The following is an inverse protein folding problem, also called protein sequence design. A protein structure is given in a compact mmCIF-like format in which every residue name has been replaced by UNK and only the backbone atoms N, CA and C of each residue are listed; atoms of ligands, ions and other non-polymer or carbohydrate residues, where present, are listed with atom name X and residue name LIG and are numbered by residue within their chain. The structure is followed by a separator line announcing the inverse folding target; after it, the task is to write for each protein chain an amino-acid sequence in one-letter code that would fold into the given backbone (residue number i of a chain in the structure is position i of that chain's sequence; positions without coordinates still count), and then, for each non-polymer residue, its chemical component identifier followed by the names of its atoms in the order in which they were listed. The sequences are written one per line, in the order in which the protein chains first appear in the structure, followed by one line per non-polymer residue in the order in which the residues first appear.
data_IF_367563908822
#
_entry.id   IF_367563908822
#
_cell.length_a   1.000
_cell.length_b   1.000
_cell.length_c   1.000
_cell.angle_alpha   90.00
_cell.angle_beta   90.00
_cell.angle_gamma   90.00
#
_symmetry.space_group_name_H-M   'P 1'
#
loop_
_entity.id
_entity.type
_entity.pdbx_description
1 polymer ?
#
# COMPACT_ATOMS: atom_id res chain seq x y z
N UNK A 1 22.79 67.16 46.49
CA UNK A 1 22.05 66.97 47.66
C UNK A 1 20.99 66.19 47.40
N UNK A 2 20.43 64.86 48.04
CA UNK A 2 19.29 64.12 48.14
C UNK A 2 18.82 63.42 46.71
N UNK A 3 18.87 62.13 46.72
CA UNK A 3 18.12 61.17 47.06
C UNK A 3 16.64 61.25 46.72
N UNK A 4 15.72 60.54 45.52
CA UNK A 4 14.85 59.43 46.40
C UNK A 4 14.10 59.50 44.91
N UNK A 5 14.34 58.10 44.40
CA UNK A 5 13.64 56.60 44.25
C UNK A 5 12.12 57.03 44.34
N UNK A 6 11.74 56.66 43.27
CA UNK A 6 10.44 55.90 43.18
C UNK A 6 9.98 54.89 41.90
N UNK A 7 9.99 53.33 42.10
CA UNK A 7 9.75 52.57 41.46
C UNK A 7 8.17 53.60 40.91
N UNK A 8 8.24 52.79 39.39
CA UNK A 8 6.94 52.65 38.71
C UNK A 8 7.00 51.66 38.24
N UNK A 9 6.45 50.33 38.86
CA UNK A 9 5.83 49.23 38.39
C UNK A 9 5.04 49.32 37.14
N UNK A 10 5.44 49.21 35.75
CA UNK A 10 4.07 49.17 34.71
C UNK A 10 3.88 47.76 34.89
N UNK A 11 2.73 47.31 34.98
CA UNK A 11 2.38 45.82 34.95
C UNK A 11 2.05 46.06 33.58
N UNK A 12 2.57 44.60 32.60
CA UNK A 12 2.45 44.37 31.42
C UNK A 12 1.07 43.70 31.61
N UNK A 13 -0.48 44.24 31.04
CA UNK A 13 -1.54 43.20 30.78
C UNK A 13 -0.79 42.35 29.68
N UNK A 14 -0.53 41.35 30.10
CA UNK A 14 -0.91 39.74 29.15
C UNK A 14 -2.23 39.94 28.87
N UNK A 15 -2.82 40.74 27.90
CA UNK A 15 -4.03 39.83 27.29
C UNK A 15 -3.62 38.40 26.42
N UNK A 16 -4.32 37.62 27.59
CA UNK A 16 -4.61 36.31 27.40
C UNK A 16 -5.57 36.85 26.30
N UNK A 17 -5.21 36.24 24.93
CA UNK A 17 -6.21 35.87 24.37
C UNK A 17 -6.47 35.04 24.07
N UNK A 18 -8.02 34.50 24.48
CA UNK A 18 -8.53 33.46 24.93
C UNK A 18 -8.74 33.16 23.17
N UNK A 19 -7.89 32.34 22.36
CA UNK A 19 -7.98 31.32 21.51
C UNK A 19 -8.91 30.52 22.42
N UNK A 20 -10.13 30.81 21.69
CA UNK A 20 -11.36 29.34 22.29
C UNK A 20 -10.65 28.35 22.03
N UNK A 21 -10.12 27.63 22.58
CA UNK A 21 -9.86 25.92 22.39
C UNK A 21 -11.08 25.26 21.90
N UNK A 22 -11.32 25.23 20.59
CA UNK A 22 -12.13 24.24 19.94
C UNK A 22 -12.06 23.22 21.43
N UNK A 23 -13.71 22.65 21.63
CA UNK A 23 -13.31 21.89 22.54
C UNK A 23 -12.70 20.98 21.66
N UNK A 24 -12.29 19.65 22.56
CA UNK A 24 -11.54 18.40 21.33
C UNK A 24 -12.72 17.83 21.91
N UNK A 25 -12.54 17.12 20.77
CA UNK A 25 -13.64 15.73 19.80
C UNK A 25 -15.00 16.23 19.60
N UNK A 26 -15.45 16.46 18.62
CA UNK A 26 -16.08 16.35 17.67
C UNK A 26 -15.25 15.00 16.83
N UNK A 27 -15.79 13.17 17.12
CA UNK A 27 -15.38 12.33 16.80
C UNK A 27 -15.45 12.45 14.91
N UNK A 28 -13.93 12.70 14.60
CA UNK A 28 -13.84 12.66 13.13
C UNK A 28 -14.58 11.34 12.33
N UNK A 29 -15.39 11.12 11.89
CA UNK A 29 -15.66 10.04 10.90
C UNK A 29 -14.32 10.31 9.52
N UNK A 30 -13.72 9.34 9.08
CA UNK A 30 -12.78 9.68 8.34
C UNK A 30 -13.89 9.88 6.73
N UNK A 31 -13.37 10.42 5.83
CA UNK A 31 -13.96 11.13 4.44
C UNK A 31 -14.52 10.21 4.19
N UNK A 32 -13.83 9.06 3.46
CA UNK A 32 -14.20 7.48 3.67
C UNK A 32 -15.30 6.97 4.02
N UNK A 33 -15.70 7.17 5.06
CA UNK A 33 -16.69 6.35 5.74
C UNK A 33 -17.93 7.29 5.84
N UNK A 34 -17.89 8.98 5.49
CA UNK A 34 -18.94 9.42 5.30
C UNK A 34 -19.80 9.09 4.16
N UNK A 35 -21.06 9.00 4.66
CA UNK A 35 -22.38 9.08 2.88
C UNK A 35 -21.73 10.17 2.51
N UNK A 36 -21.26 10.13 1.21
CA UNK A 36 -21.28 11.37 0.11
C UNK A 36 -21.52 10.71 -1.38
N UNK A 37 -22.64 10.67 -1.60
CA UNK A 37 -22.70 10.72 -3.19
C UNK A 37 -22.13 11.53 -3.66
N UNK A 38 -20.74 10.96 -4.01
CA UNK A 38 -20.33 11.95 -4.83
C UNK A 38 -19.21 11.46 -5.76
N UNK A 39 -19.37 11.80 -7.03
CA UNK A 39 -19.07 11.30 -8.10
C UNK A 39 -17.52 11.53 -8.85
N UNK A 40 -16.66 11.97 -7.97
CA UNK A 40 -15.50 10.70 -8.05
C UNK A 40 -14.58 9.64 -8.61
N UNK A 41 -14.75 9.30 -10.30
CA UNK A 41 -14.16 8.45 -10.60
C UNK A 41 -13.06 8.11 -10.55
N UNK A 42 -12.42 7.19 -9.84
CA UNK A 42 -11.08 6.70 -9.90
C UNK A 42 -10.57 5.58 -9.40
N UNK A 43 -11.10 5.28 -7.85
CA UNK A 43 -10.97 4.37 -6.89
C UNK A 43 -11.95 3.92 -6.47
N UNK A 44 -13.23 3.64 -7.26
CA UNK A 44 -14.59 3.33 -6.35
C UNK A 44 -14.56 2.18 -6.06
N UNK A 45 -13.90 1.61 -4.42
CA UNK A 45 -15.05 0.59 -4.08
C UNK A 45 -13.96 -0.25 -3.60
N UNK A 46 -12.60 0.23 -2.97
CA UNK A 46 -11.83 -0.16 -2.12
C UNK A 46 -11.19 0.34 -0.86
N UNK A 47 -12.12 -0.02 -0.16
CA UNK A 47 -12.31 1.42 1.60
C UNK A 47 -10.97 0.87 2.18
N UNK A 48 -10.11 -0.38 2.14
CA UNK A 48 -9.22 -0.40 2.56
C UNK A 48 -8.09 1.06 2.15
N UNK A 49 -8.07 1.07 0.76
CA UNK A 49 -7.43 1.98 0.18
C UNK A 49 -7.67 3.27 0.31
N UNK A 50 -9.27 3.46 0.79
CA UNK A 50 -9.84 4.75 0.72
C UNK A 50 -9.36 5.52 2.23
N UNK A 51 -9.41 4.39 2.87
CA UNK A 51 -8.69 4.60 4.74
C UNK A 51 -7.74 4.49 4.85
N UNK A 52 -6.55 4.16 3.92
CA UNK A 52 -5.05 3.67 4.12
C UNK A 52 -4.40 5.35 3.35
N UNK A 53 -5.18 5.87 2.32
CA UNK A 53 -4.54 7.08 1.37
C UNK A 53 -5.13 8.23 2.43
N UNK A 54 -6.15 8.10 3.28
CA UNK A 54 -6.37 9.62 4.28
C UNK A 54 -5.30 9.16 5.54
N UNK A 55 -4.91 8.31 5.83
CA UNK A 55 -3.74 8.02 6.64
C UNK A 55 -2.29 8.62 6.53
N UNK A 56 -2.40 8.58 4.94
CA UNK A 56 -1.10 9.09 4.20
C UNK A 56 -1.30 9.99 4.12
N UNK A 57 -2.13 10.61 3.70
CA UNK A 57 -2.20 12.41 3.56
C UNK A 57 -1.88 12.97 4.94
N UNK A 58 -2.07 12.40 5.95
CA UNK A 58 -1.86 12.97 7.23
C UNK A 58 -0.65 12.55 8.31
N UNK A 59 0.04 11.70 8.18
CA UNK A 59 1.28 10.64 8.38
C UNK A 59 2.47 11.34 7.80
N UNK A 60 3.37 11.93 7.84
CA UNK A 60 4.41 12.40 7.53
C UNK A 60 5.26 10.88 7.00
N UNK A 61 5.02 9.84 8.02
CA UNK A 61 6.19 9.11 7.85
C UNK A 61 5.75 7.91 6.66
N UNK A 62 4.47 7.87 6.93
CA UNK A 62 3.40 7.16 5.57
C UNK A 62 3.97 7.79 4.10
N UNK A 63 3.85 9.26 4.16
CA UNK A 63 3.96 9.68 2.58
C UNK A 63 5.27 9.40 2.04
N UNK A 64 5.84 9.07 3.60
CA UNK A 64 7.71 8.88 2.71
C UNK A 64 8.30 7.51 2.20
N UNK A 65 7.67 6.45 2.89
CA UNK A 65 7.26 5.09 2.41
C UNK A 65 6.29 4.88 1.34
N UNK A 66 5.20 5.46 1.19
CA UNK A 66 4.98 5.76 -0.47
C UNK A 66 5.63 5.91 -1.35
N UNK A 67 6.29 7.20 -0.94
CA UNK A 67 7.38 7.61 -1.72
C UNK A 67 8.80 6.28 -2.35
N UNK A 68 8.90 6.22 -0.99
CA UNK A 68 9.92 4.98 -1.33
C UNK A 68 9.65 3.40 -1.74
N UNK A 69 8.47 2.93 -1.72
CA UNK A 69 7.70 2.37 -2.62
C UNK A 69 7.58 2.55 -4.11
N UNK A 70 7.18 3.67 -4.39
CA UNK A 70 7.26 3.99 -5.81
C UNK A 70 8.01 4.57 -6.76
N UNK A 71 9.69 5.01 -6.10
CA UNK A 71 10.78 4.70 -6.33
C UNK A 71 11.84 3.91 -6.73
N UNK A 72 11.36 2.56 -6.00
CA UNK A 72 11.60 1.51 -6.45
C UNK A 72 11.90 0.76 -7.11
N UNK A 73 12.53 1.30 -8.29
CA UNK A 73 12.62 0.66 -9.86
C UNK A 73 13.91 -0.57 -9.57
N UNK A 74 13.20 -1.54 -9.75
CA UNK A 74 13.86 -2.37 -9.90
C UNK A 74 14.67 -3.39 -11.31
N UNK A 75 13.78 -2.62 -12.01
CA UNK A 75 13.49 -3.51 -13.53
C UNK A 75 14.67 -2.96 -14.52
N UNK A 76 14.95 -1.61 -13.95
CA UNK A 76 16.34 -1.42 -15.19
C UNK A 76 17.81 -2.34 -14.16
N UNK A 77 17.91 -2.47 -13.35
CA UNK A 77 19.04 -3.34 -12.92
C UNK A 77 18.76 -4.83 -13.35
N UNK A 78 17.31 -5.93 -13.31
CA UNK A 78 17.34 -7.08 -13.56
C UNK A 78 17.52 -7.23 -15.07
N UNK A 79 16.38 -6.31 -15.94
CA UNK A 79 17.03 -6.19 -17.20
C UNK A 79 18.71 -6.17 -17.51
N UNK A 80 19.47 -5.89 -16.81
CA UNK A 80 21.10 -5.29 -17.57
C UNK A 80 21.15 -6.77 -17.64
N UNK A 81 21.20 -7.63 -16.09
CA UNK A 81 21.72 -9.02 -15.33
C UNK A 81 20.96 -9.77 -16.83
N UNK A 82 19.65 -9.62 -17.09
CA UNK A 82 18.92 -10.73 -18.05
C UNK A 82 19.72 -10.74 -19.24
N UNK A 83 19.53 -9.24 -19.56
CA UNK A 83 19.95 -9.53 -21.16
C UNK A 83 21.49 -9.94 -21.07
N UNK A 84 22.77 -9.53 -20.38
CA UNK A 84 23.68 -10.40 -20.28
C UNK A 84 23.57 -11.60 -20.29
N UNK A 85 23.34 -12.43 -19.39
CA UNK A 85 22.70 -14.04 -19.43
C UNK A 85 22.06 -14.53 -20.46
N UNK A 86 20.80 -14.11 -21.28
CA UNK A 86 20.79 -14.10 -22.43
C UNK A 86 21.43 -14.39 -23.36
N UNK A 87 22.55 -13.64 -23.82
CA UNK A 87 23.40 -13.08 -24.70
C UNK A 87 24.30 -14.32 -24.65
N UNK A 88 24.72 -14.41 -23.27
CA UNK A 88 25.92 -15.43 -23.48
C UNK A 88 25.49 -16.86 -23.08
N UNK A 89 23.87 -17.33 -22.94
CA UNK A 89 23.65 -18.31 -22.75
C UNK A 89 23.17 -18.53 -24.72
N UNK A 90 22.62 -17.75 -25.53
CA UNK A 90 22.52 -17.46 -26.80
C UNK A 90 23.84 -17.87 -27.63
N UNK A 91 24.84 -17.30 -27.15
CA UNK A 91 26.29 -17.44 -27.90
C UNK A 91 26.34 -18.96 -27.72
N UNK A 92 26.65 -20.04 -26.47
CA UNK A 92 26.56 -20.87 -26.36
C UNK A 92 25.80 -22.07 -26.80
N UNK A 93 24.60 -21.80 -26.95
CA UNK A 93 23.40 -22.44 -27.92
C UNK A 93 23.91 -22.34 -29.50
N UNK A 94 24.36 -21.31 -30.06
CA UNK A 94 24.89 -20.91 -31.31
C UNK A 94 26.44 -21.51 -31.80
N UNK A 95 27.13 -21.65 -30.69
CA UNK A 95 28.52 -21.88 -30.95
C UNK A 95 28.58 -23.54 -31.08
N UNK A 96 27.59 -23.87 -30.22
CA UNK A 96 27.21 -25.69 -29.99
C UNK A 96 26.63 -26.07 -31.24
N UNK A 97 26.04 -25.45 -32.50
CA UNK A 97 25.28 -25.78 -33.53
C UNK A 97 26.21 -25.12 -34.42
N UNK A 98 27.24 -24.75 -34.39
CA UNK A 98 28.10 -24.31 -35.20
C UNK A 98 29.39 -25.61 -35.23
N UNK A 99 29.45 -25.75 -33.93
CA UNK A 99 30.60 -27.05 -33.81
C UNK A 99 30.42 -28.09 -34.33
N UNK A 100 29.07 -28.37 -34.16
CA UNK A 100 28.51 -29.75 -34.89
C UNK A 100 28.39 -29.93 -36.43
N UNK A 101 28.49 -29.01 -36.77
CA UNK A 101 28.55 -28.67 -38.86
C UNK A 101 30.42 -29.09 -38.98
N UNK A 102 30.89 -29.54 -38.10
CA UNK A 102 32.60 -29.26 -38.67
C UNK A 102 32.48 -30.95 -38.70
N UNK A 103 33.20 -31.13 -40.19
CA UNK A 103 33.22 -32.80 -41.22
C UNK A 103 34.23 -33.62 -39.95
N UNK A 104 34.92 -33.12 -40.10
CA UNK A 104 36.34 -33.60 -39.03
C UNK A 104 35.95 -34.04 -37.82
N UNK A 105 35.78 -35.31 -37.25
CA UNK A 105 35.12 -35.98 -36.33
C UNK A 105 36.06 -35.51 -34.85
N UNK A 106 37.36 -35.48 -35.36
CA UNK A 106 38.54 -35.52 -34.19
C UNK A 106 38.35 -33.62 -33.36
N UNK A 107 38.26 -33.11 -34.37
CA UNK A 107 38.15 -31.66 -34.16
C UNK A 107 36.95 -31.08 -34.24
N UNK A 108 35.90 -31.81 -34.52
CA UNK A 108 34.47 -31.71 -33.90
C UNK A 108 34.46 -31.81 -32.44
N UNK A 109 34.48 -32.80 -32.17
CA UNK A 109 35.09 -33.62 -30.58
C UNK A 109 35.57 -32.42 -29.18
N UNK A 110 37.11 -31.86 -30.38
CA UNK A 110 38.15 -30.85 -29.26
C UNK A 110 37.33 -29.66 -29.35
N UNK A 111 36.24 -29.14 -30.24
CA UNK A 111 35.70 -27.90 -29.85
C UNK A 111 34.12 -28.27 -29.15
N UNK A 112 33.79 -28.99 -29.40
CA UNK A 112 32.45 -29.44 -28.53
C UNK A 112 33.10 -29.30 -26.68
N UNK A 113 34.11 -30.01 -26.43
CA UNK A 113 34.78 -30.08 -25.56
C UNK A 113 35.23 -28.45 -25.25
N UNK A 114 36.18 -28.11 -25.84
CA UNK A 114 36.28 -26.58 -25.33
C UNK A 114 35.01 -25.68 -25.02
N UNK A 115 34.21 -25.35 -26.08
CA UNK A 115 32.35 -24.83 -25.68
C UNK A 115 32.32 -25.08 -24.54
N UNK A 116 31.83 -25.95 -23.97
CA UNK A 116 31.25 -26.89 -22.74
C UNK A 116 32.57 -26.11 -21.73
N UNK A 117 33.61 -26.54 -21.61
CA UNK A 117 34.36 -26.42 -20.73
C UNK A 117 34.09 -24.81 -20.40
N UNK A 118 34.33 -24.19 -21.30
CA UNK A 118 33.64 -22.21 -21.28
C UNK A 118 32.46 -22.13 -20.91
N UNK A 119 31.42 -22.82 -21.32
CA UNK A 119 29.86 -22.61 -20.55
C UNK A 119 30.43 -23.09 -19.48
N UNK A 120 30.67 -23.98 -18.85
CA UNK A 120 30.70 -24.35 -17.34
C UNK A 120 31.62 -23.55 -16.45
N UNK A 121 32.28 -22.80 -16.91
CA UNK A 121 33.00 -21.80 -16.00
C UNK A 121 32.11 -20.30 -16.29
N UNK A 122 31.10 -20.30 -17.14
CA UNK A 122 30.54 -19.38 -17.08
C UNK A 122 29.20 -19.78 -16.37
N UNK A 123 28.91 -20.52 -16.43
CA UNK A 123 27.60 -21.19 -15.14
C UNK A 123 27.96 -21.32 -13.68
N UNK A 124 29.50 -21.12 -13.59
CA UNK A 124 29.98 -21.19 -12.13
C UNK A 124 29.87 -19.64 -12.17
N UNK A 125 30.28 -18.68 -13.05
CA UNK A 125 30.21 -17.14 -12.99
C UNK A 125 29.04 -16.27 -12.56
N UNK A 126 27.74 -17.09 -13.17
CA UNK A 126 26.48 -16.47 -13.31
C UNK A 126 26.02 -16.82 -11.72
N UNK A 127 26.20 -18.34 -11.40
CA UNK A 127 25.27 -18.65 -10.02
C UNK A 127 25.44 -17.41 -8.70
N UNK A 128 26.49 -16.55 -8.71
CA UNK A 128 25.93 -15.13 -7.77
C UNK A 128 24.88 -14.35 -8.13
N UNK A 129 25.22 -14.13 -9.02
CA UNK A 129 24.41 -13.31 -9.98
C UNK A 129 23.06 -13.86 -10.00
N UNK A 130 22.90 -14.60 -10.58
CA UNK A 130 21.23 -15.64 -10.18
C UNK A 130 20.67 -15.29 -8.71
N UNK A 131 21.41 -15.68 -7.99
CA UNK A 131 21.09 -15.84 -6.82
C UNK A 131 20.49 -14.55 -6.57
N UNK A 132 21.29 -13.34 -6.13
CA UNK A 132 20.98 -11.81 -6.74
C UNK A 132 19.41 -11.47 -6.86
N UNK A 133 19.38 -11.98 -8.24
CA UNK A 133 18.29 -11.47 -9.27
C UNK A 133 17.08 -12.62 -8.42
N UNK A 134 17.25 -13.42 -8.19
CA UNK A 134 16.33 -14.05 -7.34
C UNK A 134 15.84 -13.28 -6.02
N UNK A 135 16.70 -13.18 -5.30
CA UNK A 135 16.67 -12.45 -4.05
C UNK A 135 16.23 -11.34 -4.09
N UNK A 136 16.27 -10.20 -5.26
CA UNK A 136 15.63 -8.96 -5.22
C UNK A 136 14.54 -9.32 -5.93
N UNK A 137 14.09 -10.37 -6.45
CA UNK A 137 12.47 -10.83 -6.95
C UNK A 137 11.57 -11.33 -5.23
N UNK A 138 12.23 -12.25 -4.73
CA UNK A 138 11.90 -12.37 -3.52
C UNK A 138 11.62 -11.15 -2.68
N UNK A 139 12.24 -10.29 -2.72
CA UNK A 139 12.13 -8.73 -1.87
C UNK A 139 11.32 -7.91 -2.34
N UNK A 140 11.18 -8.13 -3.59
CA UNK A 140 10.36 -6.80 -4.33
C UNK A 140 8.66 -7.77 -3.80
N UNK A 141 8.27 -9.13 -4.00
CA UNK A 141 6.97 -9.25 -3.36
C UNK A 141 6.83 -9.20 -1.91
N UNK A 142 8.17 -9.35 -1.18
CA UNK A 142 7.88 -9.29 0.36
C UNK A 142 7.42 -7.87 0.49
N UNK A 143 7.85 -6.72 -0.16
CA UNK A 143 7.54 -5.26 -0.14
C UNK A 143 6.29 -5.26 -0.25
N UNK A 144 5.87 -6.11 -1.45
CA UNK A 144 4.26 -5.94 -1.97
C UNK A 144 3.42 -6.16 -0.74
N UNK A 145 3.53 -7.86 -0.02
CA UNK A 145 2.74 -8.39 0.97
C UNK A 145 3.22 -7.37 2.12
N UNK A 146 4.03 -6.95 2.86
CA UNK A 146 4.17 -6.00 3.80
C UNK A 146 3.45 -5.10 3.40
N UNK A 147 3.36 -4.53 2.51
CA UNK A 147 2.64 -3.26 2.37
C UNK A 147 1.37 -3.63 2.41
N UNK A 148 0.66 -4.69 1.82
CA UNK A 148 -0.76 -4.93 1.77
C UNK A 148 -1.10 -5.33 3.62
N UNK A 149 -0.75 -5.75 4.00
CA UNK A 149 -0.99 -5.79 5.48
C UNK A 149 -0.34 -5.00 6.30
N UNK A 150 0.02 -4.13 6.13
CA UNK A 150 0.11 -2.41 6.69
C UNK A 150 -2.03 -1.52 6.53
N UNK A 151 -1.51 -1.59 4.82
CA UNK A 151 -2.99 -1.39 4.74
C UNK A 151 -4.14 -1.62 5.53
N UNK A 152 -4.37 -2.98 5.40
CA UNK A 152 -5.35 -3.89 6.19
C UNK A 152 -5.17 -4.12 7.40
N UNK A 153 -4.32 -3.82 8.65
CA UNK A 153 -3.64 -3.71 9.95
C UNK A 153 -4.45 -1.96 10.15
N UNK A 154 -4.07 -1.28 9.22
CA UNK A 154 -4.22 0.01 9.84
C UNK A 154 -5.68 0.55 9.82
N UNK A 155 -6.31 0.00 8.50
CA UNK A 155 -7.68 0.15 8.19
C UNK A 155 -8.69 -0.29 9.24
N UNK A 156 -8.28 -1.44 9.64
CA UNK A 156 -8.83 -2.25 10.81
C UNK A 156 -9.34 -1.41 12.13
N UNK A 157 -8.61 -0.87 12.50
CA UNK A 157 -8.67 -0.27 13.26
C UNK A 157 -9.54 1.13 13.65
N UNK A 158 -9.23 1.56 12.08
CA UNK A 158 -10.05 2.58 11.79
C UNK A 158 -11.72 2.21 11.35
N UNK A 159 -12.04 1.03 11.30
CA UNK A 159 -13.58 0.21 10.94
C UNK A 159 -14.17 -0.34 12.11
N UNK A 160 -13.09 -0.54 12.97
CA UNK A 160 -13.57 -1.10 14.11
C UNK A 160 -14.15 -0.34 15.22
N UNK A 161 -13.14 1.01 15.58
CA UNK A 161 -13.59 2.25 16.04
C UNK A 161 -14.91 3.16 15.29
N UNK A 162 -15.50 2.86 14.13
CA UNK A 162 -16.37 3.26 13.68
C UNK A 162 -17.92 2.10 13.71
N UNK A 163 -17.40 1.41 13.58
CA UNK A 163 -18.77 0.50 13.77
C UNK A 163 -19.38 0.36 15.17
N UNK A 164 -17.57 0.79 16.39
CA UNK A 164 -18.73 0.73 17.45
C UNK A 164 -19.00 2.18 18.12
N UNK A 165 -18.91 3.32 17.48
CA UNK A 165 -18.90 4.31 17.59
C UNK A 165 -20.62 4.83 16.89
N UNK A 166 -21.24 4.33 15.62
CA UNK A 166 -22.07 4.55 14.34
C UNK A 166 -23.17 3.46 14.59
N UNK A 167 -22.66 2.39 15.91
CA UNK A 167 -24.27 1.29 15.71
C UNK A 167 -25.07 1.72 15.63
N UNK A 168 -26.22 1.67 14.76
CA UNK A 168 -27.60 1.89 14.82
C UNK A 168 -28.12 1.56 15.95
N UNK A 169 -29.20 2.45 16.82
CA UNK A 169 -29.95 2.08 17.70
C UNK A 169 -30.65 1.34 17.48
N UNK A 170 -30.49 0.02 17.82
CA UNK A 170 -31.64 -1.59 18.04
C UNK A 170 -33.38 -0.84 18.25
N UNK A 171 -33.65 -0.28 19.29
CA UNK A 171 -34.79 -0.11 19.62
C UNK A 171 -35.42 0.79 19.00
N UNK A 172 -34.73 1.82 17.93
CA UNK A 172 -35.37 2.42 16.56
C UNK A 172 -35.85 1.50 15.44
N UNK A 173 -34.98 0.64 15.12
CA UNK A 173 -35.44 -0.51 14.28
C UNK A 173 -36.27 -1.39 14.96
N UNK A 174 -36.09 -1.71 16.21
CA UNK A 174 -37.77 -2.43 17.02
C UNK A 174 -39.11 -1.99 16.57
N UNK A 175 -38.96 -1.03 16.91
CA UNK A 175 -39.87 0.21 17.17
C UNK A 175 -40.85 0.43 15.39
N UNK A 176 -39.63 0.36 14.69
CA UNK A 176 -40.44 0.50 13.30
C UNK A 176 -41.07 -0.39 12.97
N UNK A 177 -40.68 -1.77 13.10
CA UNK A 177 -41.25 -3.24 13.02
C UNK A 177 -42.44 -3.15 13.68
N UNK A 178 -43.07 -2.74 14.62
CA UNK A 178 -43.97 -2.64 15.53
C UNK A 178 -45.18 -1.62 14.73
N UNK A 179 -44.60 -0.72 14.00
CA UNK A 179 -45.36 0.55 13.61
C UNK A 179 -45.66 -0.30 12.24
N UNK A 180 -45.04 -0.74 11.50
CA UNK A 180 -44.97 -1.93 10.14
C UNK A 180 -46.33 -3.05 10.57
N UNK A 181 -46.60 -3.74 11.37
CA UNK A 181 -47.00 -4.86 11.87
C UNK A 181 -48.51 -3.88 12.26
N UNK A 182 -48.49 -2.98 12.79
CA UNK A 182 -49.74 -2.69 13.65
C UNK A 182 -50.50 -1.54 11.78
N UNK A 183 -49.27 -1.55 10.94
CA UNK A 183 -50.61 -1.07 10.15
C UNK A 183 -50.82 -2.20 9.24
N UNK A 184 -49.74 -3.30 8.99
CA UNK A 184 -50.19 -4.50 8.33
C UNK A 184 -51.90 -5.19 8.74
N UNK A 185 -51.60 -5.12 10.41
CA UNK A 185 -53.03 -5.35 10.49
C UNK A 185 -54.08 -4.85 10.35
N UNK A 186 -54.13 -3.40 10.33
CA UNK A 186 -55.02 -2.22 9.97
C UNK A 186 -55.46 -2.55 8.50
N UNK A 187 -54.58 -2.51 7.56
CA UNK A 187 -55.30 -3.07 6.20
C UNK A 187 -55.39 -4.18 5.61
N UNK A 188 -55.67 -5.43 6.50
CA UNK A 188 -56.30 -6.47 6.50
C UNK A 188 -57.31 -6.21 7.23
N UNK A 189 -57.57 -5.90 8.53
CA UNK A 189 -59.01 -5.32 9.13
C UNK A 189 -60.02 -4.85 8.26
N UNK A 190 -58.88 -3.70 6.61
CA UNK A 190 -60.17 -3.37 6.07
C UNK A 190 -60.05 -3.80 4.58
N UNK A 191 -59.25 -4.50 4.28
CA UNK A 191 -59.58 -5.64 2.91
C UNK A 191 -60.82 -6.51 3.23
N UNK A 192 -61.53 -6.27 2.33
CA UNK A 192 -62.31 -7.41 2.21
C UNK A 192 -62.30 -8.86 1.98
N UNK A 193 -62.61 -9.82 2.38
CA UNK A 193 -62.43 -11.28 1.77
C UNK A 193 -62.98 -11.55 0.43
N UNK A 194 -61.64 -12.19 -0.09
CA UNK A 194 -62.26 -12.33 -1.87
C UNK A 194 -62.04 -13.98 -1.76
#
# INVERSE_FOLDING_TARGET
MKKLLLLLTVITLFSCKNERAEAPNKKEIPEALKEKVSFRSGSRGNLVEELYQELVLNTPELQQLESDIDNLDTRETLDGYYSYNRKSIDFYASARNQAELIKDSITRKKILAFIQKSNNAYFEKSKELDKLSKTIIDKEASIEDSHAILKIILTTSIIVKYQNENVPKKKELENMIKREDNLVKRIQKQTPEY
#
